data_IF_559293637281
#
_entry.id   IF_559293637281
#
_cell.length_a   1.000
_cell.length_b   1.000
_cell.length_c   1.000
_cell.angle_alpha   90.00
_cell.angle_beta   90.00
_cell.angle_gamma   90.00
#
_symmetry.space_group_name_H-M   'P 1'
#
loop_
_entity.id
_entity.type
_entity.pdbx_description
1 polymer ?
#
# COMPACT_ATOMS: atom_id res chain seq x y z
N UNK A 1 65.81 -3.38 -40.72
CA UNK A 1 64.39 -3.99 -40.30
C UNK A 1 64.18 -4.47 -39.13
N UNK A 2 64.58 -3.74 -37.97
CA UNK A 2 64.37 -3.74 -36.48
C UNK A 2 63.31 -2.67 -36.23
N UNK A 3 63.55 -1.32 -36.55
CA UNK A 3 62.36 -0.25 -36.56
C UNK A 3 60.92 -1.02 -36.52
N UNK A 4 60.49 -1.51 -37.50
CA UNK A 4 59.56 -1.80 -37.78
C UNK A 4 58.59 -3.11 -37.02
N UNK A 5 59.35 -4.01 -36.68
CA UNK A 5 58.83 -5.27 -35.72
C UNK A 5 58.79 -4.45 -34.55
N UNK A 6 59.31 -3.43 -34.33
CA UNK A 6 59.35 -2.75 -32.39
C UNK A 6 57.56 -2.02 -32.90
N UNK A 7 57.31 -1.28 -33.82
CA UNK A 7 56.06 -0.45 -34.28
C UNK A 7 55.25 -1.09 -34.09
N UNK A 8 54.89 -2.79 -34.76
CA UNK A 8 53.86 -3.38 -35.27
C UNK A 8 53.44 -4.17 -33.43
N UNK A 9 54.15 -4.58 -32.48
CA UNK A 9 54.21 -5.10 -31.50
C UNK A 9 53.55 -3.64 -29.94
N UNK A 10 53.64 -2.27 -30.29
CA UNK A 10 53.35 -1.63 -30.11
C UNK A 10 51.98 -1.16 -30.27
N UNK A 11 51.89 -1.41 -31.60
CA UNK A 11 50.08 -1.36 -32.10
C UNK A 11 49.32 -2.33 -31.62
N UNK A 12 50.02 -3.45 -31.71
CA UNK A 12 49.05 -4.71 -31.37
C UNK A 12 48.83 -4.30 -29.63
N UNK A 13 49.96 -3.62 -29.23
CA UNK A 13 49.20 -3.66 -27.59
C UNK A 13 48.47 -2.58 -27.12
N UNK A 14 48.44 -1.26 -28.08
CA UNK A 14 47.57 -0.50 -28.08
C UNK A 14 45.83 -1.04 -28.25
N UNK A 15 45.61 -1.97 -29.66
CA UNK A 15 44.78 -2.73 -29.81
C UNK A 15 43.91 -3.63 -28.95
N UNK A 16 44.68 -4.18 -28.36
CA UNK A 16 44.65 -5.00 -27.07
C UNK A 16 43.88 -4.10 -25.78
N UNK A 17 44.87 -2.90 -25.42
CA UNK A 17 44.33 -2.08 -24.21
C UNK A 17 42.95 -1.54 -24.83
N UNK A 18 42.72 -1.08 -26.24
CA UNK A 18 41.54 -0.78 -25.97
C UNK A 18 40.40 -1.85 -26.07
N UNK A 19 40.88 -2.64 -26.93
CA UNK A 19 39.47 -3.77 -26.24
C UNK A 19 39.34 -4.17 -25.29
N UNK A 20 40.21 -4.38 -24.18
CA UNK A 20 39.92 -4.21 -22.85
C UNK A 20 39.47 -3.35 -21.90
N UNK A 21 39.28 -2.01 -22.59
CA UNK A 21 38.60 -0.70 -22.27
C UNK A 21 36.96 -0.88 -22.84
N UNK A 22 37.21 -1.48 -23.52
CA UNK A 22 35.66 -1.48 -24.12
C UNK A 22 34.90 -2.57 -23.80
N UNK A 23 35.30 -3.47 -23.30
CA UNK A 23 34.85 -4.57 -22.89
C UNK A 23 34.30 -4.14 -21.31
N UNK A 24 35.63 -3.80 -20.60
CA UNK A 24 35.05 -3.31 -19.66
C UNK A 24 34.11 -2.15 -18.88
N UNK A 25 33.86 -1.27 -20.10
CA UNK A 25 32.90 -0.43 -20.29
C UNK A 25 30.94 -1.13 -20.63
N UNK A 26 31.70 -2.61 -21.63
CA UNK A 26 29.82 -3.50 -21.80
C UNK A 26 29.73 -3.91 -19.86
N UNK A 27 30.22 -4.63 -19.62
CA UNK A 27 30.48 -5.28 -17.70
C UNK A 27 30.44 -3.74 -16.77
N UNK A 28 30.53 -2.68 -17.14
CA UNK A 28 29.88 -1.59 -16.10
C UNK A 28 28.78 -0.69 -16.84
N UNK A 29 28.05 -0.84 -18.11
CA UNK A 29 26.48 -0.81 -18.47
C UNK A 29 26.02 -1.66 -18.36
N UNK A 30 26.11 -3.34 -18.40
CA UNK A 30 25.42 -3.79 -17.76
C UNK A 30 25.04 -4.23 -16.31
N UNK A 31 26.23 -3.49 -15.60
CA UNK A 31 26.33 -3.74 -13.76
C UNK A 31 25.43 -2.50 -13.58
N UNK A 32 25.77 -1.49 -14.35
CA UNK A 32 24.98 -0.18 -13.89
C UNK A 32 23.72 -0.21 -14.10
N UNK A 33 22.93 -0.77 -15.40
CA UNK A 33 21.72 -1.12 -15.38
C UNK A 33 21.05 -1.87 -14.46
N UNK A 34 21.75 -3.41 -14.44
CA UNK A 34 21.11 -4.40 -13.04
C UNK A 34 20.87 -3.15 -11.46
N UNK A 35 21.82 -2.62 -11.26
CA UNK A 35 21.86 -1.96 -10.04
C UNK A 35 20.83 -0.82 -10.15
N UNK A 36 20.42 -0.30 -11.51
CA UNK A 36 19.22 0.55 -11.44
C UNK A 36 17.51 -0.12 -11.33
N UNK A 37 17.92 -1.12 -11.77
CA UNK A 37 16.68 -2.26 -12.03
C UNK A 37 16.34 -2.67 -10.62
N UNK A 38 17.59 -3.08 -9.29
CA UNK A 38 17.70 -3.83 -8.11
C UNK A 38 16.72 -2.47 -7.46
N UNK A 39 17.31 -0.98 -7.43
CA UNK A 39 17.09 -0.42 -6.67
C UNK A 39 15.22 0.58 -6.96
N UNK A 40 15.24 0.27 -8.07
CA UNK A 40 13.92 0.37 -8.51
C UNK A 40 12.52 -0.65 -7.92
N UNK A 41 13.17 -1.76 -8.26
CA UNK A 41 12.37 -3.16 -7.69
C UNK A 41 12.40 -3.41 -5.64
N UNK A 42 13.52 -2.68 -5.03
CA UNK A 42 13.50 -2.62 -3.32
C UNK A 42 12.82 -1.53 -3.41
N UNK A 43 13.13 0.00 -3.93
CA UNK A 43 11.91 1.44 -3.45
C UNK A 43 10.37 0.44 -3.14
N UNK A 44 9.96 -0.57 -4.66
CA UNK A 44 8.86 -0.55 -4.94
C UNK A 44 8.63 -2.08 -3.81
N UNK A 45 8.78 -2.74 -3.74
CA UNK A 45 9.11 -3.52 -2.80
C UNK A 45 8.95 -3.00 -1.37
N UNK A 46 9.77 -1.82 -0.84
CA UNK A 46 9.66 -1.23 0.38
C UNK A 46 8.20 -0.61 0.43
N UNK A 47 7.77 0.31 -0.28
CA UNK A 47 6.62 1.08 -0.86
C UNK A 47 5.25 -0.19 -0.61
N UNK A 48 5.20 -0.98 -1.15
CA UNK A 48 4.55 -2.45 -1.06
C UNK A 48 4.86 -3.08 0.23
N UNK A 49 5.46 -2.98 0.99
CA UNK A 49 5.70 -3.81 2.40
C UNK A 49 5.25 -2.83 3.50
N UNK A 50 5.22 -1.45 3.31
CA UNK A 50 4.67 -0.36 4.14
C UNK A 50 3.07 -0.48 3.90
N UNK A 51 2.80 -0.30 2.75
CA UNK A 51 0.94 -0.56 2.02
C UNK A 51 0.57 -1.54 3.27
N UNK A 52 0.69 -2.95 2.98
CA UNK A 52 0.21 -4.00 2.94
C UNK A 52 0.25 -3.95 4.69
N UNK A 53 1.60 -3.29 5.79
CA UNK A 53 1.15 -2.76 7.10
C UNK A 53 0.09 -2.01 7.36
N UNK A 54 0.48 -1.04 6.70
CA UNK A 54 -0.46 0.23 7.13
C UNK A 54 -2.58 -0.28 6.66
N UNK A 55 -2.48 -1.81 5.78
CA UNK A 55 -3.85 -2.01 5.29
C UNK A 55 -4.67 -3.10 6.36
N UNK A 56 -3.29 -3.69 6.92
CA UNK A 56 -3.86 -4.73 7.96
C UNK A 56 -3.88 -3.51 9.34
N UNK A 57 -3.27 -2.51 9.78
CA UNK A 57 -3.43 -2.25 10.66
C UNK A 57 -4.85 -1.21 10.64
N UNK A 58 -5.27 -0.74 9.51
CA UNK A 58 -6.16 -0.25 9.07
C UNK A 58 -7.85 -1.24 9.46
N UNK A 59 -7.30 -2.34 8.63
CA UNK A 59 -8.62 -3.77 9.13
C UNK A 59 -8.45 -3.66 10.44
N UNK A 60 -7.24 -3.68 11.64
CA UNK A 60 -7.55 -4.21 13.01
C UNK A 60 -8.25 -3.26 13.90
N UNK A 61 -8.07 -1.54 13.20
CA UNK A 61 -9.11 -0.62 13.68
C UNK A 61 -10.70 -0.76 13.40
N UNK A 62 -10.50 -1.15 12.47
CA UNK A 62 -11.98 -1.27 11.97
C UNK A 62 -12.49 -2.77 12.73
N UNK A 63 -11.88 -3.60 13.15
CA UNK A 63 -12.40 -4.72 13.93
C UNK A 63 -12.76 -4.55 15.11
N UNK A 64 -11.81 -4.01 15.88
CA UNK A 64 -11.99 -3.18 17.18
C UNK A 64 -13.21 -2.46 17.29
N UNK A 65 -14.01 -1.49 16.20
CA UNK A 65 -14.55 -0.46 16.08
C UNK A 65 -15.97 -1.54 15.91
N UNK A 66 -15.77 -2.63 14.88
CA UNK A 66 -16.81 -3.94 15.59
C UNK A 66 -16.82 -4.57 16.89
N UNK A 67 -16.29 -4.26 17.53
CA UNK A 67 -16.69 -5.14 18.67
C UNK A 67 -16.91 -3.76 19.85
N UNK A 68 -16.17 -2.70 19.77
CA UNK A 68 -16.89 -1.65 20.43
C UNK A 68 -18.32 -1.07 20.52
N UNK A 69 -18.60 -0.71 19.13
CA UNK A 69 -20.18 0.13 19.37
C UNK A 69 -21.12 -1.14 19.55
N UNK A 70 -22.70 -1.03 19.73
CA UNK A 70 -23.49 -1.81 20.08
C UNK A 70 -24.25 -1.94 18.13
N UNK A 71 -23.79 -0.87 17.55
CA UNK A 71 -24.85 -0.53 16.31
C UNK A 71 -24.32 -0.27 15.34
N UNK A 72 -24.44 -0.72 14.44
CA UNK A 72 -24.02 -0.25 12.57
C UNK A 72 -24.49 0.15 11.35
N UNK A 73 -24.88 1.10 11.05
CA UNK A 73 -25.26 1.56 9.89
C UNK A 73 -23.98 1.81 8.44
N UNK A 74 -24.89 0.93 7.35
CA UNK A 74 -23.68 0.71 6.22
C UNK A 74 -24.60 1.31 4.99
N UNK A 75 -23.69 2.25 4.39
CA UNK A 75 -24.14 2.43 3.13
C UNK A 75 -22.96 2.20 1.68
N UNK A 76 -23.22 2.50 0.86
CA UNK A 76 -22.15 2.22 0.01
C UNK A 76 -20.70 3.16 -0.04
N UNK A 77 -20.43 3.96 0.13
CA UNK A 77 -19.73 4.51 0.48
C UNK A 77 -18.87 4.64 1.88
N UNK A 78 -19.44 4.30 2.69
CA UNK A 78 -19.58 4.46 4.20
C UNK A 78 -20.15 3.60 5.44
N UNK A 79 -19.50 3.61 6.58
CA UNK A 79 -19.76 2.81 7.68
C UNK A 79 -20.11 4.09 8.77
N UNK A 80 -21.14 3.66 9.59
CA UNK A 80 -21.34 4.41 10.65
C UNK A 80 -21.27 3.70 11.65
N UNK A 81 -21.01 3.65 12.81
CA UNK A 81 -20.82 2.89 14.27
C UNK A 81 -21.45 3.63 15.75
N UNK A 82 -22.05 3.34 16.02
CA UNK A 82 -23.42 4.05 17.26
C UNK A 82 -23.01 3.17 18.43
N UNK A 83 -23.55 3.44 19.50
CA UNK A 83 -23.44 3.30 20.89
C UNK A 83 -25.20 4.28 21.87
N UNK A 84 -25.95 2.96 21.95
CA UNK A 84 -27.13 3.25 22.32
C UNK A 84 -26.68 4.11 23.63
N UNK A 85 -25.85 3.82 24.61
CA UNK A 85 -25.98 4.37 25.69
C UNK A 85 -24.56 4.49 26.47
N UNK A 86 -23.83 5.26 25.50
CA UNK A 86 -22.01 5.42 26.52
C UNK A 86 -22.38 6.96 25.96
N UNK A 87 -22.09 7.21 27.00
CA UNK A 87 -21.19 8.50 26.98
C UNK A 87 -19.90 8.92 26.92
N UNK A 88 -19.10 8.21 26.43
CA UNK A 88 -17.56 8.79 26.14
C UNK A 88 -17.44 8.12 24.73
N UNK A 89 -17.69 7.04 23.93
CA UNK A 89 -17.82 6.26 22.78
C UNK A 89 -19.33 6.87 22.28
N UNK A 90 -19.52 7.49 21.61
CA UNK A 90 -21.28 7.80 20.68
C UNK A 90 -20.92 7.01 19.35
N UNK A 91 -20.11 7.48 18.38
CA UNK A 91 -20.49 7.43 17.51
C UNK A 91 -18.62 7.01 16.63
N UNK A 92 -18.96 6.22 15.26
CA UNK A 92 -17.66 6.26 14.74
C UNK A 92 -17.94 6.36 13.23
N UNK A 93 -17.43 7.02 12.54
CA UNK A 93 -18.05 7.43 11.01
C UNK A 93 -16.62 6.46 10.18
N UNK A 94 -16.37 6.48 9.33
CA UNK A 94 -15.26 5.74 8.31
C UNK A 94 -15.83 6.09 6.68
N UNK A 95 -14.83 6.75 5.76
CA UNK A 95 -15.68 7.41 4.83
C UNK A 95 -14.49 7.58 3.83
N UNK A 96 -14.25 7.73 2.53
CA UNK A 96 -13.11 8.09 1.71
C UNK A 96 -13.43 9.45 1.62
N UNK A 97 -11.98 10.26 2.14
CA UNK A 97 -11.67 12.14 1.96
C UNK A 97 -10.57 11.95 1.46
N UNK A 98 -10.41 12.80 0.04
CA UNK A 98 -9.37 13.08 -0.31
C UNK A 98 -8.34 12.45 -1.33
N UNK A 99 -8.69 10.97 -1.39
CA UNK A 99 -7.75 9.80 -1.56
C UNK A 99 -7.71 9.51 -0.24
N UNK A 100 -8.05 9.51 0.67
CA UNK A 100 -7.41 8.53 2.61
C UNK A 100 -8.87 8.62 2.87
N UNK A 101 -8.76 7.01 3.90
CA UNK A 101 -9.83 6.62 4.03
C UNK A 101 -9.86 7.61 5.82
N UNK A 102 -11.14 8.43 5.74
CA UNK A 102 -11.49 9.43 7.04
C UNK A 102 -11.86 8.86 7.79
N UNK A 103 -11.28 8.27 9.36
CA UNK A 103 -12.33 7.97 10.37
C UNK A 103 -12.42 9.50 11.14
N UNK A 104 -13.72 9.23 11.88
CA UNK A 104 -14.36 10.13 12.53
C UNK A 104 -15.00 9.45 14.35
N UNK A 105 -14.14 9.76 15.35
CA UNK A 105 -14.97 9.01 15.95
C UNK A 105 -15.40 10.20 17.33
N UNK A 106 -16.53 10.21 17.38
CA UNK A 106 -17.16 11.21 18.05
C UNK A 106 -17.40 10.49 19.84
N UNK A 107 -17.46 11.86 20.78
CA UNK A 107 -18.00 11.61 21.72
C UNK A 107 -18.07 12.78 22.74
N UNK A 108 -16.90 12.78 23.65
CA UNK A 108 -17.19 14.40 24.25
C UNK A 108 -15.93 15.33 24.09
N UNK A 109 -15.35 14.46 22.61
CA UNK A 109 -14.20 15.09 22.43
C UNK A 109 -14.26 14.68 20.68
N UNK A 110 -14.06 15.07 19.89
CA UNK A 110 -14.24 14.70 18.15
C UNK A 110 -12.44 14.29 18.21
N UNK A 111 -12.47 12.89 17.66
CA UNK A 111 -11.06 12.66 17.12
C UNK A 111 -11.18 12.13 15.75
N UNK A 112 -10.32 12.62 14.88
CA UNK A 112 -10.10 12.77 13.40
C UNK A 112 -9.33 12.01 13.30
N UNK A 113 -8.85 10.90 12.54
CA UNK A 113 -7.79 10.06 11.90
C UNK A 113 -7.96 10.13 10.17
N UNK A 114 -6.83 9.85 9.59
CA UNK A 114 -6.54 9.43 8.58
C UNK A 114 -5.64 8.53 8.64
N UNK A 115 -6.63 7.24 7.43
CA UNK A 115 -6.06 6.39 7.00
C UNK A 115 -5.61 5.78 6.02
N UNK A 116 -4.43 5.39 5.55
CA UNK A 116 -4.53 4.81 3.99
C UNK A 116 -4.00 6.34 3.27
N UNK A 117 -3.34 5.90 2.14
CA UNK A 117 -2.79 7.22 1.11
C UNK A 117 -3.23 6.57 -0.35
N UNK A 118 -3.69 7.37 -1.21
CA UNK A 118 -3.91 7.23 -2.64
C UNK A 118 -4.69 6.00 -2.88
N UNK A 119 -5.93 5.62 -2.01
CA UNK A 119 -6.88 4.98 -2.48
C UNK A 119 -8.00 5.49 -3.10
N UNK A 120 -8.41 4.97 -4.08
CA UNK A 120 -8.97 5.31 -5.58
C UNK A 120 -10.76 4.57 -5.50
N UNK A 121 -10.61 3.58 -4.24
CA UNK A 121 -12.10 3.67 -4.10
C UNK A 121 -12.27 3.01 -3.11
N UNK A 122 -13.41 3.07 -2.12
CA UNK A 122 -14.25 1.99 -0.98
C UNK A 122 -15.42 2.33 -0.90
N UNK A 123 -15.88 1.04 -0.70
CA UNK A 123 -17.34 0.72 -0.78
C UNK A 123 -17.67 -0.94 -0.22
N UNK A 124 -19.01 -0.79 0.91
CA UNK A 124 -19.24 -1.27 1.21
C UNK A 124 -20.76 -2.14 1.08
N UNK A 125 -20.90 -3.38 1.55
CA UNK A 125 -22.19 -4.13 0.88
C UNK A 125 -22.28 -4.87 2.08
N UNK A 126 -23.59 -4.32 2.96
CA UNK A 126 -24.24 -5.04 3.36
C UNK A 126 -25.21 -6.96 3.12
N UNK A 127 -24.68 -7.49 3.70
CA UNK A 127 -25.39 -9.28 3.07
C UNK A 127 -26.07 -9.47 4.25
N UNK A 128 -27.42 -8.97 4.01
CA UNK A 128 -28.48 -9.50 5.31
C UNK A 128 -28.72 -10.86 5.47
N UNK A 129 -28.97 -11.86 4.56
CA UNK A 129 -28.88 -12.62 4.66
C UNK A 129 -27.69 -13.62 5.15
N UNK A 130 -26.58 -13.39 5.12
CA UNK A 130 -25.63 -13.70 5.38
C UNK A 130 -24.86 -13.07 7.07
N UNK A 131 -25.27 -12.43 7.60
CA UNK A 131 -25.33 -11.68 8.48
C UNK A 131 -23.64 -11.27 8.49
N UNK A 132 -22.71 -10.54 7.81
CA UNK A 132 -21.85 -10.20 7.09
C UNK A 132 -21.95 -8.90 6.26
N UNK A 133 -21.13 -7.83 6.66
CA UNK A 133 -20.49 -6.64 5.77
C UNK A 133 -18.97 -7.03 5.62
N UNK A 134 -19.20 -6.33 3.63
CA UNK A 134 -17.90 -7.06 2.71
C UNK A 134 -17.43 -5.36 2.85
N UNK A 135 -16.14 -5.27 2.74
CA UNK A 135 -15.58 -4.00 2.44
C UNK A 135 -14.81 -4.18 1.19
N UNK A 136 -14.84 -3.36 0.26
CA UNK A 136 -13.58 -3.43 -0.64
C UNK A 136 -12.85 -2.44 -0.77
N UNK A 137 -11.45 -2.13 -0.93
CA UNK A 137 -10.39 -1.11 -0.69
C UNK A 137 -9.80 -1.42 -2.44
N UNK A 138 -9.75 -0.25 -3.15
CA UNK A 138 -8.64 -0.27 -4.17
C UNK A 138 -7.05 0.87 -3.88
N UNK A 139 -7.00 0.18 -4.10
CA UNK A 139 -5.35 1.08 -2.90
C UNK A 139 -4.33 0.45 -4.10
N UNK A 140 -3.57 1.91 -4.74
CA UNK A 140 -2.11 1.65 -5.59
C UNK A 140 -2.47 0.17 -6.90
N UNK A 141 -4.06 0.13 -7.06
CA UNK A 141 -3.94 -0.54 -8.45
C UNK A 141 -4.37 -2.25 -7.88
N UNK A 142 -3.83 -2.65 -6.24
CA UNK A 142 -4.41 -3.39 -5.82
C UNK A 142 -5.77 -3.41 -5.41
N UNK A 143 -6.58 -4.57 -5.11
CA UNK A 143 -7.82 -4.65 -4.71
C UNK A 143 -7.92 -5.60 -3.34
N UNK A 144 -8.28 -5.01 -2.38
CA UNK A 144 -8.32 -5.58 -0.73
C UNK A 144 -10.02 -5.52 -0.62
N UNK A 145 -10.45 -7.07 -0.08
CA UNK A 145 -11.38 -7.50 0.24
C UNK A 145 -11.21 -7.70 1.61
N UNK A 146 -12.44 -7.42 2.91
CA UNK A 146 -12.67 -7.36 4.27
C UNK A 146 -13.99 -8.00 4.52
N UNK A 147 -13.98 -8.55 4.81
CA UNK A 147 -15.47 -9.64 5.80
C UNK A 147 -15.29 -9.19 6.95
N UNK A 148 -16.56 -8.71 7.59
CA UNK A 148 -16.95 -8.72 8.93
C UNK A 148 -17.79 -9.48 9.79
N UNK A 149 -18.49 -10.26 10.11
CA UNK A 149 -19.52 -10.77 11.06
C UNK A 149 -20.06 -9.34 11.30
N UNK A 150 -21.80 -9.39 11.48
CA UNK A 150 -22.35 -9.05 12.50
C UNK A 150 -22.76 -9.41 13.56
N UNK A 151 -22.58 -10.93 13.98
CA UNK A 151 -22.86 -11.30 14.59
C UNK A 151 -23.15 -10.74 16.55
N UNK A 152 -22.07 -9.87 16.59
CA UNK A 152 -21.84 -9.09 17.79
C UNK A 152 -22.67 -7.73 17.85
N UNK A 153 -22.91 -7.09 16.78
CA UNK A 153 -23.29 -5.97 16.51
C UNK A 153 -24.93 -5.41 15.71
N UNK A 154 -25.81 -4.73 15.97
CA UNK A 154 -26.73 -4.44 15.34
C UNK A 154 -26.66 -3.57 14.39
N UNK A 155 -27.33 -4.23 13.29
CA UNK A 155 -26.99 -3.73 11.97
C UNK A 155 -28.18 -3.10 11.21
N UNK A 156 -28.26 -1.76 11.94
CA UNK A 156 -29.30 -0.27 11.35
C UNK A 156 -29.38 0.15 10.32
N UNK A 157 -30.79 0.31 9.78
CA UNK A 157 -30.64 1.43 8.36
C UNK A 157 -30.50 2.92 8.13
#
# INVERSE_FOLDING_TARGET
MKNIRLSNKKAESLIELVMALFLLSLVLFEASSLLKNFTSFSQRYEKNLESEDDINLFFSFMENDFTLYSRVSVKSDSIHFENKDKSKLKSCDYYLSDSRVKRIAGGQLTGITYFLNDVKDLSFEYKKDDGIIIMNIKLNEKEYKKIFSTNDVEVIE
#
